data_IF_087318495495
#
_entry.id   IF_087318495495
#
_cell.length_a   1.000
_cell.length_b   1.000
_cell.length_c   1.000
_cell.angle_alpha   90.00
_cell.angle_beta   90.00
_cell.angle_gamma   90.00
#
_symmetry.space_group_name_H-M   'P 1'
#
loop_
_entity.id
_entity.type
_entity.pdbx_description
1 polymer ?
#
# COMPACT_ATOMS: atom_id res chain seq x y z
N UNK A 1 -13.39 38.56 10.92
CA UNK A 1 -14.86 38.89 10.80
C UNK A 1 -14.83 40.01 9.97
N UNK A 2 -15.30 40.66 9.22
CA UNK A 2 -15.86 41.90 8.67
C UNK A 2 -17.46 41.96 8.50
N UNK A 3 -17.97 42.96 9.39
CA UNK A 3 -19.61 42.94 10.10
C UNK A 3 -19.74 44.34 9.08
N UNK A 4 -19.86 44.19 7.67
CA UNK A 4 -20.69 44.98 6.76
C UNK A 4 -22.41 45.19 6.88
N UNK A 5 -23.04 46.07 7.52
CA UNK A 5 -24.24 46.15 7.88
C UNK A 5 -24.71 46.73 6.84
N UNK A 6 -25.42 46.37 5.50
CA UNK A 6 -26.26 47.14 4.83
C UNK A 6 -27.45 46.57 4.74
N UNK A 7 -28.61 47.52 5.01
CA UNK A 7 -30.03 47.41 4.93
C UNK A 7 -30.50 45.91 6.04
N UNK A 8 -30.11 46.20 7.48
CA UNK A 8 -30.20 44.86 8.26
C UNK A 8 -30.19 43.78 7.27
N UNK A 9 -29.41 43.09 6.81
CA UNK A 9 -28.66 42.14 6.50
C UNK A 9 -27.04 41.82 6.92
N UNK A 10 -26.99 41.08 7.64
CA UNK A 10 -24.84 41.07 8.06
C UNK A 10 -24.64 39.58 7.13
N UNK A 11 -23.38 39.80 6.47
CA UNK A 11 -23.13 38.41 5.33
C UNK A 11 -22.09 38.07 6.81
N UNK A 12 -21.60 36.51 7.05
CA UNK A 12 -20.52 36.05 7.38
C UNK A 12 -19.93 34.99 6.95
N UNK A 13 -18.29 35.21 6.40
CA UNK A 13 -18.08 34.00 5.79
C UNK A 13 -17.40 33.01 6.34
N UNK A 14 -17.98 31.51 6.54
CA UNK A 14 -17.10 30.57 7.15
C UNK A 14 -16.65 29.49 6.47
N UNK A 15 -14.98 29.62 6.34
CA UNK A 15 -14.58 28.35 5.93
C UNK A 15 -14.05 27.11 6.73
N UNK A 16 -14.10 26.15 6.30
CA UNK A 16 -13.83 25.37 7.27
C UNK A 16 -12.55 24.56 6.83
N UNK A 17 -11.85 23.79 7.03
CA UNK A 17 -10.42 23.30 6.91
C UNK A 17 -10.65 22.02 6.76
N UNK A 18 -11.61 20.98 7.68
CA UNK A 18 -11.54 19.81 8.16
C UNK A 18 -13.14 19.17 7.76
N UNK A 19 -13.25 17.98 7.38
CA UNK A 19 -14.54 17.48 6.56
C UNK A 19 -15.15 17.54 8.43
N UNK A 20 -16.75 17.33 8.23
CA UNK A 20 -17.25 17.30 9.23
C UNK A 20 -18.48 18.23 9.30
N UNK A 21 -19.44 17.70 10.38
CA UNK A 21 -20.56 19.10 10.91
C UNK A 21 -19.95 20.04 11.59
N UNK A 22 -20.39 21.60 11.73
CA UNK A 22 -19.72 22.36 12.23
C UNK A 22 -21.54 23.15 12.80
N UNK A 23 -21.84 23.07 13.90
CA UNK A 23 -22.60 23.90 14.55
C UNK A 23 -22.67 25.50 14.25
N UNK A 24 -23.30 26.42 13.55
CA UNK A 24 -23.02 27.73 13.72
C UNK A 24 -23.96 28.58 14.03
N UNK A 25 -23.28 28.73 15.41
CA UNK A 25 -24.75 29.34 16.39
C UNK A 25 -24.58 30.97 16.43
N UNK A 26 -25.65 32.06 15.74
CA UNK A 26 -25.74 33.33 15.89
C UNK A 26 -26.31 33.86 16.91
N UNK A 27 -25.68 34.87 17.55
CA UNK A 27 -26.38 35.24 18.78
C UNK A 27 -26.54 36.71 18.67
N UNK A 28 -27.15 37.75 18.93
CA UNK A 28 -27.73 38.80 18.85
C UNK A 28 -27.87 39.53 20.06
N UNK A 29 -26.95 40.58 20.31
CA UNK A 29 -26.73 41.16 21.83
C UNK A 29 -28.85 41.41 22.10
N UNK A 30 -28.54 41.76 23.17
CA UNK A 30 -30.02 41.87 23.43
C UNK A 30 -31.55 40.45 23.56
N UNK A 31 -30.95 40.04 22.49
CA UNK A 31 -32.04 38.69 22.44
C UNK A 31 -31.64 37.17 23.35
N UNK A 32 -32.35 37.03 23.32
CA UNK A 32 -32.44 35.50 24.54
C UNK A 32 -31.91 34.22 23.99
N UNK A 33 -32.63 34.30 22.59
CA UNK A 33 -32.71 32.88 22.06
C UNK A 33 -31.89 32.89 21.09
N UNK A 34 -30.88 31.74 21.03
CA UNK A 34 -29.83 31.43 19.45
C UNK A 34 -30.61 31.19 18.77
N UNK A 35 -30.32 31.21 17.20
CA UNK A 35 -30.57 30.56 16.79
C UNK A 35 -29.00 29.40 15.72
N UNK A 36 -29.65 28.21 15.16
CA UNK A 36 -28.46 27.54 14.98
C UNK A 36 -28.42 27.17 13.71
N UNK A 37 -27.48 26.73 12.44
CA UNK A 37 -27.24 26.39 11.27
C UNK A 37 -26.40 25.28 11.59
N UNK A 38 -26.62 24.01 10.57
CA UNK A 38 -25.35 23.09 10.18
C UNK A 38 -24.86 23.02 9.07
N UNK A 39 -23.30 23.60 9.27
CA UNK A 39 -22.63 23.36 7.99
C UNK A 39 -21.97 22.08 7.52
N UNK A 40 -21.96 21.61 6.49
CA UNK A 40 -21.83 20.06 6.37
C UNK A 40 -20.80 20.20 5.51
N UNK A 41 -19.35 20.07 5.86
CA UNK A 41 -17.88 20.06 5.14
C UNK A 41 -17.55 18.59 4.63
N UNK A 42 -17.58 18.05 3.26
CA UNK A 42 -17.54 16.49 2.88
C UNK A 42 -15.94 16.62 2.38
N UNK A 43 -15.16 15.61 3.20
CA UNK A 43 -14.16 15.08 2.32
C UNK A 43 -14.13 14.88 1.20
N UNK A 44 -12.89 15.20 0.98
CA UNK A 44 -12.42 15.20 -0.67
C UNK A 44 -11.82 14.03 -1.05
N UNK A 45 -12.33 13.33 -2.14
CA UNK A 45 -12.33 12.46 -3.23
C UNK A 45 -10.62 11.92 -2.69
N UNK A 46 -9.98 10.52 -2.91
CA UNK A 46 -8.65 10.75 -3.61
C UNK A 46 -8.68 9.19 -4.85
N UNK A 47 -7.60 8.91 -4.97
CA UNK A 47 -7.12 7.76 -6.20
C UNK A 47 -5.82 7.56 -5.31
N UNK A 48 -5.97 6.01 -5.71
CA UNK A 48 -4.71 5.24 -5.11
C UNK A 48 -4.48 4.42 -6.52
N UNK A 49 -3.49 4.34 -6.61
CA UNK A 49 -2.86 3.96 -8.06
C UNK A 49 -1.13 2.70 -7.24
N UNK A 50 -1.13 1.77 -7.55
CA UNK A 50 0.13 0.76 -7.78
C UNK A 50 0.67 1.48 -8.96
N UNK A 51 2.19 2.08 -8.74
CA UNK A 51 2.76 2.47 -9.99
C UNK A 51 3.91 0.97 -10.29
N UNK A 52 4.58 0.66 -9.11
CA UNK A 52 5.33 -0.30 -9.19
C UNK A 52 5.57 -1.71 -8.14
N UNK A 53 5.91 -2.76 -8.61
CA UNK A 53 5.47 -3.63 -7.64
C UNK A 53 7.18 -4.64 -8.16
N UNK A 54 8.10 -4.80 -7.43
CA UNK A 54 8.75 -6.04 -7.79
C UNK A 54 8.55 -7.14 -8.92
N UNK A 55 9.07 -7.50 -10.03
CA UNK A 55 8.24 -8.44 -10.78
C UNK A 55 8.31 -9.92 -10.48
N UNK A 56 9.44 -10.13 -9.71
CA UNK A 56 9.43 -11.56 -9.53
C UNK A 56 10.23 -11.82 -7.87
N UNK A 57 9.25 -12.77 -7.41
CA UNK A 57 9.37 -12.78 -5.77
C UNK A 57 9.63 -13.76 -5.56
N UNK A 58 10.55 -14.24 -4.83
CA UNK A 58 10.92 -15.57 -3.91
C UNK A 58 10.33 -15.47 -2.47
N UNK A 59 9.70 -16.71 -1.71
CA UNK A 59 9.90 -16.33 -0.37
C UNK A 59 11.49 -16.00 0.32
N UNK A 60 11.18 -15.39 1.12
CA UNK A 60 12.62 -14.77 1.57
C UNK A 60 13.26 -13.78 1.02
N UNK A 61 12.50 -13.04 0.30
CA UNK A 61 12.94 -12.12 -0.92
C UNK A 61 12.39 -10.46 -0.01
N UNK A 62 13.10 -9.98 -0.77
CA UNK A 62 12.16 -8.26 -0.03
C UNK A 62 10.98 -8.30 -1.96
N UNK A 63 10.35 -7.38 -1.13
CA UNK A 63 9.47 -6.58 -2.62
C UNK A 63 9.10 -5.64 -2.16
N UNK A 64 9.57 -4.80 -2.85
CA UNK A 64 9.37 -3.03 -3.16
C UNK A 64 8.40 -2.98 -4.18
N UNK A 65 7.37 -2.23 -3.46
CA UNK A 65 6.03 -1.67 -3.62
C UNK A 65 6.07 -0.06 -3.85
N UNK A 66 5.97 0.35 -5.16
CA UNK A 66 5.65 1.91 -5.22
C UNK A 66 4.02 2.42 -5.71
N UNK A 67 3.56 3.80 -4.82
CA UNK A 67 1.91 4.04 -5.39
C UNK A 67 2.16 5.59 -5.45
N UNK A 68 0.85 5.82 -6.38
CA UNK A 68 0.63 7.34 -6.60
C UNK A 68 -0.46 7.53 -5.63
N UNK A 69 -1.07 8.55 -5.14
CA UNK A 69 -2.15 9.04 -4.19
C UNK A 69 -2.46 10.10 -4.58
N UNK A 70 -4.05 10.65 -5.35
CA UNK A 70 -3.72 11.75 -6.10
C UNK A 70 -5.14 12.48 -5.49
N UNK A 71 -5.88 13.36 -6.11
CA UNK A 71 -6.93 14.31 -5.45
C UNK A 71 -7.66 13.86 -7.10
N UNK A 72 -8.69 14.18 -7.31
CA UNK A 72 -10.04 14.29 -8.37
C UNK A 72 -9.19 15.39 -9.53
N UNK A 73 -8.42 15.88 -9.59
CA UNK A 73 -7.40 16.49 -10.48
C UNK A 73 -6.19 15.99 -10.67
N UNK A 74 -5.81 14.90 -10.29
CA UNK A 74 -4.41 14.41 -10.43
C UNK A 74 -3.38 14.97 -9.65
N UNK A 75 -3.33 16.13 -8.85
CA UNK A 75 -2.61 16.63 -8.08
C UNK A 75 -2.14 15.63 -6.61
N UNK A 76 -1.33 15.55 -6.20
CA UNK A 76 -0.59 14.81 -5.26
C UNK A 76 -1.41 15.27 -4.11
N UNK A 77 -1.48 13.96 -3.14
CA UNK A 77 -1.85 14.28 -1.91
C UNK A 77 -0.58 13.93 -1.03
N UNK A 78 -0.17 15.27 -0.10
CA UNK A 78 1.06 14.88 0.39
C UNK A 78 1.05 14.72 2.36
N UNK A 79 -0.56 14.47 2.43
CA UNK A 79 -0.67 13.58 3.98
C UNK A 79 -1.59 12.65 3.73
N UNK A 80 -1.40 12.06 5.13
CA UNK A 80 -2.61 10.63 5.44
C UNK A 80 -1.29 9.78 4.78
N UNK A 81 -1.85 8.10 5.31
CA UNK A 81 -1.60 7.43 5.58
C UNK A 81 -1.78 5.89 4.37
N UNK A 82 -1.42 5.18 4.19
CA UNK A 82 -1.68 4.03 3.76
C UNK A 82 -1.45 2.67 4.57
N UNK A 83 -2.11 2.13 4.06
CA UNK A 83 -1.96 0.33 5.08
C UNK A 83 -1.98 -0.47 3.19
N UNK A 84 -0.67 -1.67 3.19
CA UNK A 84 -0.69 -2.59 2.22
C UNK A 84 -1.65 -4.34 2.87
N UNK A 85 -2.05 -4.71 2.10
CA UNK A 85 -2.52 -5.73 2.22
C UNK A 85 -2.04 -6.96 1.61
N UNK A 86 -2.00 -8.11 1.93
CA UNK A 86 -2.24 -9.65 0.90
C UNK A 86 -3.11 -10.22 0.88
N UNK A 87 -3.54 -10.48 0.30
CA UNK A 87 -4.73 -11.57 0.05
C UNK A 87 -6.12 -10.82 1.54
N UNK A 88 -6.17 -9.83 1.52
CA UNK A 88 -7.12 -9.54 1.90
C UNK A 88 -6.92 -8.60 3.56
N UNK A 89 -5.59 -9.36 4.12
CA UNK A 89 -4.92 -9.06 5.44
C UNK A 89 -3.97 -8.16 5.54
N UNK A 90 -3.96 -7.01 6.76
CA UNK A 90 -3.26 -6.00 6.37
C UNK A 90 -1.68 -6.50 6.93
N UNK A 91 -0.59 -6.01 6.33
CA UNK A 91 1.00 -6.06 6.38
C UNK A 91 0.54 -5.54 8.48
N UNK A 92 1.62 -5.90 9.00
CA UNK A 92 1.59 -5.88 10.33
C UNK A 92 3.73 -6.33 10.69
N UNK A 93 3.95 -5.65 11.79
CA UNK A 93 4.84 -5.36 12.01
C UNK A 93 5.19 -6.54 13.26
N UNK A 94 6.49 -6.92 14.00
CA UNK A 94 6.62 -7.60 14.42
C UNK A 94 6.05 -7.64 16.09
N UNK A 95 5.33 -6.73 16.25
CA UNK A 95 4.50 -6.85 17.79
C UNK A 95 3.17 -6.68 17.29
N UNK A 96 2.53 -6.87 15.94
CA UNK A 96 1.35 -7.17 15.18
C UNK A 96 0.58 -6.17 15.12
N UNK A 97 1.01 -4.89 14.91
CA UNK A 97 0.35 -4.12 14.38
C UNK A 97 0.20 -3.65 13.51
N UNK A 98 -1.00 -2.69 12.81
CA UNK A 98 -0.83 -2.58 11.53
C UNK A 98 0.56 -1.53 11.01
N UNK A 99 1.00 -1.98 9.96
CA UNK A 99 1.90 -0.92 9.00
C UNK A 99 0.98 -0.23 8.64
N UNK A 100 1.49 1.09 8.99
CA UNK A 100 1.00 2.52 8.52
C UNK A 100 1.84 3.28 7.35
N UNK A 101 1.89 3.73 6.63
CA UNK A 101 3.08 4.31 5.54
C UNK A 101 2.18 5.48 5.30
N UNK A 102 3.29 6.88 5.31
CA UNK A 102 3.36 7.87 5.24
C UNK A 102 3.41 8.11 3.77
N UNK A 103 1.96 8.88 3.07
CA UNK A 103 2.41 9.62 2.21
C UNK A 103 3.13 10.45 1.84
N UNK A 104 4.10 10.39 0.94
CA UNK A 104 5.14 11.79 1.27
C UNK A 104 5.26 12.33 -0.67
N UNK A 105 4.90 13.58 -0.65
CA UNK A 105 4.59 14.27 -1.99
C UNK A 105 3.94 13.33 -3.52
N UNK A 106 2.52 12.75 -2.49
CA UNK A 106 2.19 12.52 -3.40
C UNK A 106 2.25 10.28 -3.80
N UNK A 107 3.10 10.39 -3.59
CA UNK A 107 4.00 9.03 -3.51
C UNK A 107 3.84 8.06 -1.82
N UNK A 108 4.11 6.34 -1.98
CA UNK A 108 4.99 5.45 -1.37
C UNK A 108 5.99 4.65 -1.69
N UNK A 109 7.09 4.92 -1.07
CA UNK A 109 8.05 4.01 -1.30
C UNK A 109 8.00 2.77 -0.16
N UNK A 110 7.69 1.59 -0.44
CA UNK A 110 7.55 0.44 0.88
C UNK A 110 8.30 -0.68 0.42
N UNK A 111 9.62 -1.38 0.87
CA UNK A 111 9.93 -2.71 1.09
C UNK A 111 9.41 -3.50 2.31
N UNK A 112 8.73 -4.31 1.87
CA UNK A 112 8.17 -5.63 2.75
C UNK A 112 8.96 -6.79 2.16
N UNK A 113 9.68 -7.78 3.52
CA UNK A 113 10.52 -8.75 3.57
C UNK A 113 9.21 -10.01 3.34
N UNK A 114 9.09 -10.41 2.47
CA UNK A 114 8.17 -11.99 2.18
C UNK A 114 8.82 -13.01 2.83
N UNK A 115 8.14 -13.14 3.79
CA UNK A 115 8.39 -14.68 4.92
C UNK A 115 8.77 -15.95 4.42
N UNK A 116 9.61 -16.35 4.32
CA UNK A 116 10.05 -18.09 3.70
C UNK A 116 8.83 -18.66 3.59
N UNK A 117 8.05 -18.91 5.12
CA UNK A 117 6.67 -19.97 4.62
C UNK A 117 5.65 -19.33 3.87
N UNK A 118 5.63 -18.85 2.62
CA UNK A 118 4.70 -18.04 2.07
C UNK A 118 4.88 -19.22 0.44
N UNK A 119 3.85 -19.48 0.26
CA UNK A 119 3.78 -20.52 -0.58
C UNK A 119 3.86 -19.74 -2.15
N UNK A 120 4.56 -21.22 -3.02
CA UNK A 120 3.99 -20.26 -4.66
C UNK A 120 3.02 -20.73 -5.23
N UNK A 121 2.41 -19.31 -5.61
CA UNK A 121 1.31 -19.00 -6.19
C UNK A 121 0.78 -17.42 -6.45
N UNK A 122 0.10 -16.98 -7.19
CA UNK A 122 -0.65 -15.90 -6.91
C UNK A 122 -1.41 -15.19 -5.89
N UNK A 123 -1.01 -14.09 -5.85
CA UNK A 123 -1.54 -13.31 -4.42
C UNK A 123 -1.96 -11.81 -4.84
N UNK A 124 -3.37 -11.64 -3.83
CA UNK A 124 -3.62 -10.42 -4.44
C UNK A 124 -2.89 -9.03 -3.35
N UNK A 125 -2.13 -8.38 -3.80
CA UNK A 125 -1.66 -6.78 -3.23
C UNK A 125 -3.14 -5.83 -3.56
N UNK A 126 -3.34 -5.07 -2.40
CA UNK A 126 -3.84 -3.84 -2.45
C UNK A 126 -2.98 -2.99 -1.29
N UNK A 127 -3.08 -2.01 -2.33
CA UNK A 127 -2.91 -0.78 -1.09
C UNK A 127 -4.20 0.37 -0.99
N UNK A 128 -3.80 0.96 -0.06
CA UNK A 128 -5.10 1.57 0.21
C UNK A 128 -4.53 2.35 1.47
N UNK A 129 -4.96 3.74 1.04
CA UNK A 129 -5.57 4.98 1.36
C UNK A 129 -6.32 5.34 2.72
N UNK A 130 -5.80 5.76 3.99
CA UNK A 130 -6.82 6.04 4.84
C UNK A 130 -7.83 7.12 4.90
N UNK A 131 -9.02 7.15 5.79
CA UNK A 131 -9.68 8.07 5.67
C UNK A 131 -8.84 8.96 6.85
N UNK A 132 -9.05 10.62 6.42
CA UNK A 132 -8.39 11.55 7.37
C UNK A 132 -9.52 12.80 7.32
N UNK A 133 -9.12 13.91 8.14
CA UNK A 133 -10.58 14.78 8.38
C UNK A 133 -10.18 15.62 6.88
N UNK A 134 -9.64 15.35 5.78
CA UNK A 134 -9.52 16.26 4.48
C UNK A 134 -10.22 15.53 3.73
N UNK A 135 -9.84 13.98 3.75
CA UNK A 135 -9.76 13.01 2.50
C UNK A 135 -10.56 12.10 2.99
N UNK A 136 -11.31 11.27 1.57
CA UNK A 136 -11.86 9.77 1.81
C UNK A 136 -10.89 9.05 1.23
N UNK A 137 -11.20 7.53 1.85
CA UNK A 137 -9.91 7.10 1.49
C UNK A 137 -10.44 6.20 -0.50
N UNK A 138 -9.43 5.37 -0.45
CA UNK A 138 -9.15 4.61 -1.90
C UNK A 138 -8.78 4.07 -1.59
N UNK A 139 -8.28 2.85 -2.47
CA UNK A 139 -7.76 1.59 -3.21
C UNK A 139 -7.36 1.11 -4.56
N UNK A 140 -6.52 0.63 -4.33
CA UNK A 140 -6.43 -0.66 -5.58
C UNK A 140 -5.43 -1.69 -5.32
N UNK A 141 -6.12 -2.82 -5.92
CA UNK A 141 -5.89 -4.24 -5.99
C UNK A 141 -5.06 -4.63 -6.90
N UNK A 142 -4.12 -5.47 -6.97
CA UNK A 142 -3.44 -6.00 -8.02
C UNK A 142 -3.30 -7.28 -7.93
N UNK A 143 -2.81 -8.31 -9.03
CA UNK A 143 -2.75 -9.73 -8.51
C UNK A 143 -1.13 -9.70 -9.18
N UNK A 144 0.01 -10.35 -7.89
CA UNK A 144 1.30 -10.65 -7.85
C UNK A 144 1.71 -12.42 -7.92
N UNK A 145 2.75 -12.94 -8.36
CA UNK A 145 2.80 -14.37 -7.89
C UNK A 145 3.82 -14.59 -7.52
N UNK A 146 4.25 -15.17 -6.28
CA UNK A 146 5.31 -15.63 -5.28
C UNK A 146 5.91 -16.75 -6.50
N UNK A 147 6.84 -17.04 -7.26
CA UNK A 147 7.48 -17.76 -7.68
C UNK A 147 8.81 -18.45 -6.54
N UNK A 148 9.09 -19.88 -6.47
CA UNK A 148 10.51 -20.05 -6.35
C UNK A 148 11.31 -20.27 -7.25
N UNK A 149 12.13 -19.25 -7.58
CA UNK A 149 13.04 -19.85 -8.72
C UNK A 149 13.95 -20.75 -8.46
N UNK A 150 14.41 -21.49 -9.47
CA UNK A 150 15.31 -22.62 -9.13
C UNK A 150 16.57 -21.97 -9.32
N UNK A 151 17.79 -22.52 -8.05
CA UNK A 151 19.03 -21.95 -8.11
C UNK A 151 19.37 -22.71 -9.13
N UNK A 152 20.66 -22.32 -9.89
CA UNK A 152 21.43 -22.86 -10.64
C UNK A 152 22.51 -23.50 -9.77
N UNK A 153 22.68 -24.67 -9.23
CA UNK A 153 23.91 -25.01 -8.64
C UNK A 153 24.83 -25.84 -9.56
N UNK A 154 26.11 -25.45 -9.67
CA UNK A 154 27.40 -26.25 -10.31
C UNK A 154 27.86 -27.02 -9.15
N UNK A 155 28.31 -28.14 -9.62
CA UNK A 155 29.20 -28.69 -8.80
C UNK A 155 30.19 -29.27 -9.62
N UNK A 156 31.35 -28.85 -9.50
CA UNK A 156 32.54 -29.00 -10.47
C UNK A 156 33.08 -30.33 -10.23
N UNK A 157 33.08 -31.59 -10.93
CA UNK A 157 33.76 -32.81 -10.59
C UNK A 157 34.80 -33.12 -11.77
N UNK A 158 36.23 -33.05 -10.96
CA UNK A 158 37.81 -33.18 -11.08
C UNK A 158 37.79 -32.64 -12.72
N UNK A 159 38.19 -31.58 -13.25
CA UNK A 159 39.01 -30.25 -13.62
C UNK A 159 38.49 -30.69 -15.07
N UNK A 160 37.72 -31.63 -15.87
CA UNK A 160 37.48 -30.91 -17.19
C UNK A 160 35.96 -30.99 -17.76
N UNK A 161 35.40 -30.76 -16.96
CA UNK A 161 33.67 -31.29 -17.31
C UNK A 161 32.88 -30.56 -15.91
N UNK A 162 32.63 -29.17 -16.46
CA UNK A 162 31.19 -28.12 -15.57
C UNK A 162 30.17 -28.85 -16.45
N UNK A 163 29.00 -29.49 -14.70
CA UNK A 163 27.63 -30.12 -14.64
C UNK A 163 27.36 -29.31 -14.19
N UNK A 164 26.07 -28.90 -14.77
CA UNK A 164 24.94 -28.02 -14.53
C UNK A 164 23.99 -28.74 -13.77
N UNK A 165 23.37 -28.49 -12.34
CA UNK A 165 22.56 -28.96 -11.99
C UNK A 165 21.75 -28.03 -11.48
N UNK A 166 20.37 -28.52 -11.39
CA UNK A 166 19.08 -27.47 -10.39
C UNK A 166 19.05 -27.87 -9.28
N UNK A 167 18.79 -27.24 -7.95
CA UNK A 167 18.65 -27.97 -6.67
C UNK A 167 17.38 -27.22 -6.38
N UNK A 168 16.40 -27.94 -5.78
CA UNK A 168 15.48 -27.34 -5.22
C UNK A 168 16.39 -26.75 -3.61
N UNK A 169 16.19 -25.64 -2.96
CA UNK A 169 16.37 -25.75 -1.82
C UNK A 169 15.56 -25.67 -0.86
N UNK A 170 15.81 -26.54 -0.29
CA UNK A 170 14.80 -26.85 1.06
C UNK A 170 15.58 -27.26 2.18
N UNK A 171 15.53 -26.15 2.38
CA UNK A 171 16.22 -26.24 4.29
C UNK A 171 15.74 -27.15 5.34
N UNK A 172 14.23 -28.32 5.10
CA UNK A 172 13.94 -28.77 5.89
C UNK A 172 13.63 -30.30 5.64
N UNK A 173 13.97 -31.14 4.17
CA UNK A 173 13.91 -32.36 4.01
C UNK A 173 14.20 -32.10 2.70
N UNK A 174 15.75 -32.37 2.16
CA UNK A 174 16.08 -32.66 0.82
C UNK A 174 15.58 -33.88 0.49
N UNK A 175 14.38 -33.79 -0.36
CA UNK A 175 13.99 -34.91 -1.05
C UNK A 175 15.36 -35.24 -2.76
N UNK A 176 16.08 -36.21 -2.63
CA UNK A 176 16.91 -36.94 -3.65
C UNK A 176 16.20 -37.18 -4.72
N UNK A 177 16.35 -36.07 -5.63
CA UNK A 177 15.76 -37.77 -6.74
C UNK A 177 16.94 -38.09 -7.63
N UNK A 178 16.69 -39.14 -7.34
CA UNK A 178 17.76 -40.18 -8.44
C UNK A 178 17.77 -39.70 -9.70
N UNK A 179 19.00 -38.99 -10.68
CA UNK A 179 18.95 -39.43 -12.08
C UNK A 179 19.97 -40.28 -12.48
N UNK A 180 19.40 -41.12 -13.46
CA UNK A 180 20.38 -42.25 -14.09
C UNK A 180 20.89 -41.54 -15.56
N UNK A 181 22.17 -41.40 -15.31
CA UNK A 181 23.07 -40.82 -16.38
C UNK A 181 23.52 -42.23 -17.53
N UNK A 182 22.85 -41.90 -18.54
CA UNK A 182 23.12 -42.62 -19.63
C UNK A 182 24.67 -42.41 -20.54
N UNK A 183 25.90 -42.77 -20.64
CA UNK A 183 26.35 -42.68 -21.08
C UNK A 183 26.97 -43.40 -21.98
N UNK A 184 27.51 -42.91 -23.64
CA UNK A 184 28.13 -43.94 -24.53
C UNK A 184 29.32 -43.35 -24.72
N UNK A 185 30.68 -44.63 -23.99
CA UNK A 185 32.07 -44.53 -24.69
C UNK A 185 31.63 -44.46 -26.21
N UNK A 186 32.53 -43.06 -26.55
CA UNK A 186 32.92 -43.10 -28.38
C UNK A 186 34.55 -43.84 -27.97
N UNK A 187 34.83 -44.66 -28.62
CA UNK A 187 35.72 -45.66 -28.61
C UNK A 187 36.83 -44.06 -29.45
#
# INVERSE_FOLDING_TARGET
IINTIQNGTSTTIFTGTKSGITNITLKTEGISTNESIFLTINALPTSTKITYITPIINPGSNMTIQASITDKNKQPITTGEVVIKINGKTLKDDYGQSIKIQVINGTINYTYHIPENYSTKQYNLTVKYLRNDKFTPSEQTINFTITKTLEKSSVTVNNEEKINYYTLANNYNPKIYNLTLNYKRIQ
#
